data_IF_271370278633
#
_entry.id   IF_271370278633
#
_cell.length_a   1.000
_cell.length_b   1.000
_cell.length_c   1.000
_cell.angle_alpha   90.00
_cell.angle_beta   90.00
_cell.angle_gamma   90.00
#
_symmetry.space_group_name_H-M   'P 1'
#
loop_
_entity.id
_entity.type
_entity.pdbx_description
1 polymer ?
#
# COMPACT_ATOMS: atom_id res chain seq x y z
N UNK A 1 -7.82 17.91 -11.52
CA UNK A 1 -6.17 17.89 -10.18
C UNK A 1 -5.88 16.53 -10.36
N UNK A 2 -4.49 16.33 -10.03
CA UNK A 2 -3.98 14.79 -9.08
C UNK A 2 -3.71 15.16 -7.75
N UNK A 3 -4.48 14.36 -7.22
CA UNK A 3 -4.03 14.24 -5.46
C UNK A 3 -3.19 13.06 -5.22
N UNK A 4 -1.64 13.60 -5.15
CA UNK A 4 -0.78 12.47 -5.34
C UNK A 4 -0.03 12.26 -3.95
N UNK A 5 -0.61 12.48 -3.14
CA UNK A 5 -0.67 12.54 -1.69
C UNK A 5 0.54 11.30 -1.43
N UNK A 6 0.34 9.98 -1.81
CA UNK A 6 1.32 9.05 -2.04
C UNK A 6 2.43 8.66 -3.24
N UNK A 7 2.19 9.59 -4.24
CA UNK A 7 3.20 9.21 -5.29
C UNK A 7 4.51 9.63 -4.76
N UNK A 8 4.53 10.83 -3.94
CA UNK A 8 5.87 11.17 -3.83
C UNK A 8 6.48 10.47 -2.57
N UNK A 9 6.60 8.46 -2.87
CA UNK A 9 6.86 7.87 -2.00
C UNK A 9 8.07 8.28 -1.44
N UNK A 10 8.85 9.01 -1.93
CA UNK A 10 10.71 9.34 -1.32
C UNK A 10 10.42 10.30 0.01
N UNK A 11 9.62 10.84 -0.61
CA UNK A 11 8.98 12.16 1.03
C UNK A 11 7.93 11.80 1.64
N UNK A 12 7.26 10.42 1.16
CA UNK A 12 6.09 9.85 2.13
C UNK A 12 6.29 10.08 4.23
N UNK A 13 5.72 10.91 4.81
CA UNK A 13 5.91 11.18 6.16
C UNK A 13 5.62 9.81 6.67
N UNK A 14 5.96 9.93 7.67
CA UNK A 14 5.53 8.63 9.08
C UNK A 14 3.78 8.53 9.04
N UNK A 15 2.97 9.81 9.22
CA UNK A 15 1.85 9.88 8.84
C UNK A 15 0.88 9.74 7.63
N UNK A 16 1.73 9.68 6.50
CA UNK A 16 0.87 9.38 5.56
C UNK A 16 1.21 7.70 5.07
N UNK A 17 2.50 7.40 5.37
CA UNK A 17 2.93 5.72 6.04
C UNK A 17 1.72 5.06 6.33
N UNK A 18 1.34 5.56 7.36
CA UNK A 18 0.47 4.98 8.34
C UNK A 18 -1.36 4.63 7.85
N UNK A 19 -1.25 6.23 6.82
CA UNK A 19 -2.85 6.08 5.99
C UNK A 19 -2.67 5.22 5.49
N UNK A 20 -1.78 4.94 4.79
CA UNK A 20 -2.06 3.85 3.62
C UNK A 20 -1.64 2.70 4.12
N UNK A 21 -0.64 2.24 4.71
CA UNK A 21 -0.90 0.93 4.84
C UNK A 21 -2.10 0.46 6.04
N UNK A 22 -2.86 1.32 6.49
CA UNK A 22 -4.62 0.85 7.09
C UNK A 22 -5.38 1.09 5.98
N UNK A 23 -5.63 1.70 5.34
CA UNK A 23 -5.94 1.47 3.99
C UNK A 23 -6.02 0.09 2.99
N UNK A 24 -4.69 0.02 2.96
CA UNK A 24 -4.23 -1.51 2.69
C UNK A 24 -5.02 -2.40 3.43
N UNK A 25 -4.61 -2.55 4.50
CA UNK A 25 -5.42 -3.58 5.13
C UNK A 25 -6.54 -3.75 4.98
N UNK A 26 -7.23 -2.51 5.91
CA UNK A 26 -8.62 -2.79 5.59
C UNK A 26 -9.47 -3.38 3.85
N UNK A 27 -8.84 -2.86 3.14
CA UNK A 27 -8.89 -3.58 1.36
C UNK A 27 -8.77 -4.93 1.48
N UNK A 28 -7.61 -4.96 2.35
CA UNK A 28 -7.48 -6.91 2.34
C UNK A 28 -8.54 -7.49 2.99
N UNK A 29 -8.88 -7.33 4.03
CA UNK A 29 -9.70 -7.61 4.99
C UNK A 29 -10.88 -7.97 4.45
N UNK A 30 -11.45 -7.15 3.67
CA UNK A 30 -12.33 -6.52 2.81
C UNK A 30 -12.81 -7.79 1.36
N UNK A 31 -11.42 -8.46 1.20
CA UNK A 31 -10.99 -8.63 0.24
C UNK A 31 -10.93 -10.23 0.82
N UNK A 32 -10.84 -10.36 2.09
CA UNK A 32 -10.97 -11.79 2.64
C UNK A 32 -9.68 -12.49 1.99
N UNK A 33 -8.47 -11.52 2.05
CA UNK A 33 -7.29 -11.95 1.85
C UNK A 33 -5.94 -11.78 2.82
N UNK A 34 -5.24 -13.14 2.55
CA UNK A 34 -4.13 -12.51 3.82
C UNK A 34 -2.95 -12.09 3.36
N UNK A 35 -2.58 -11.40 4.25
CA UNK A 35 -0.79 -10.40 3.87
C UNK A 35 0.12 -11.68 2.94
N UNK A 36 0.17 -12.84 3.20
CA UNK A 36 0.91 -13.93 1.56
C UNK A 36 0.26 -13.40 0.91
N UNK A 37 -1.37 -13.58 0.77
CA UNK A 37 -1.87 -13.56 -0.60
C UNK A 37 -1.20 -12.50 -1.42
N UNK A 38 -1.51 -10.74 -0.32
CA UNK A 38 -1.22 -9.58 -1.04
C UNK A 38 0.07 -9.62 -1.60
N UNK A 39 1.27 -10.30 -0.64
CA UNK A 39 2.34 -10.18 -1.07
C UNK A 39 2.63 -11.11 -2.22
N UNK A 40 2.35 -12.22 -2.10
CA UNK A 40 2.50 -12.87 -3.26
C UNK A 40 2.00 -12.68 -4.90
N UNK A 41 0.53 -11.21 -4.69
CA UNK A 41 0.10 -11.20 -6.16
C UNK A 41 0.88 -9.74 -5.92
N UNK A 42 1.45 -9.25 -5.21
CA UNK A 42 2.20 -8.05 -5.57
C UNK A 42 3.74 -7.97 -5.91
N UNK A 43 4.39 -9.06 -5.86
CA UNK A 43 6.06 -9.68 -5.98
C UNK A 43 6.80 -9.44 -4.98
N UNK A 44 6.53 -9.27 -3.68
CA UNK A 44 7.01 -9.10 -2.69
C UNK A 44 6.89 -9.98 -1.46
N UNK A 45 7.81 -9.74 -0.53
CA UNK A 45 8.57 -10.54 0.63
C UNK A 45 7.03 -10.08 0.86
N UNK A 46 6.15 -11.72 2.29
CA UNK A 46 5.41 -11.18 3.02
C UNK A 46 5.65 -10.55 4.47
N UNK A 47 6.82 -10.30 4.62
CA UNK A 47 7.56 -9.55 5.95
C UNK A 47 7.71 -8.20 5.31
N UNK A 48 7.90 -7.54 4.06
CA UNK A 48 7.75 -6.23 3.33
C UNK A 48 6.43 -5.66 3.61
N UNK A 49 5.76 -6.64 3.01
CA UNK A 49 4.17 -6.20 3.21
C UNK A 49 3.82 -5.57 4.11
N UNK A 50 3.95 -6.89 5.13
CA UNK A 50 3.60 -6.59 6.92
C UNK A 50 3.73 -5.10 7.34
N UNK A 51 5.36 -4.94 6.86
CA UNK A 51 5.39 -3.60 7.44
C UNK A 51 4.85 -2.84 6.93
N UNK A 52 4.58 -2.37 5.70
CA UNK A 52 3.62 -1.79 4.71
C UNK A 52 2.59 -1.28 5.23
N UNK A 53 2.14 -2.53 5.99
CA UNK A 53 0.67 -2.29 6.74
C UNK A 53 0.79 -1.54 8.00
N UNK A 54 2.14 -1.89 8.69
CA UNK A 54 2.54 -0.99 9.56
C UNK A 54 2.65 0.80 9.55
N UNK A 55 3.38 0.50 8.57
CA UNK A 55 3.42 1.96 7.94
C UNK A 55 5.06 2.30 8.68
N UNK A 56 5.69 0.81 8.62
CA UNK A 56 6.79 1.23 8.51
C UNK A 56 8.18 0.91 7.46
N UNK A 57 7.59 0.91 6.27
CA UNK A 57 8.22 0.36 5.53
C UNK A 57 8.39 1.98 4.36
N UNK A 58 9.68 1.96 3.61
CA UNK A 58 9.65 3.02 2.96
C UNK A 58 8.92 2.19 1.45
N UNK A 59 8.38 3.11 0.81
CA UNK A 59 7.06 2.45 0.16
C UNK A 59 7.72 3.34 -1.58
N UNK A 60 8.23 2.41 -2.97
CA UNK A 60 8.11 3.46 -3.86
C UNK A 60 6.80 3.46 -4.86
N UNK A 61 7.19 4.49 -5.64
CA UNK A 61 5.61 4.60 -6.42
C UNK A 61 5.35 2.99 -7.03
N UNK A 62 5.97 2.23 -7.08
CA UNK A 62 6.10 0.79 -7.80
C UNK A 62 5.34 -0.11 -6.92
N UNK A 63 5.91 0.16 -6.18
CA UNK A 63 5.30 -0.69 -5.06
C UNK A 63 4.13 -0.72 -4.37
N UNK A 64 3.90 0.70 -4.53
CA UNK A 64 2.87 1.19 -4.20
C UNK A 64 1.73 1.01 -4.82
N UNK A 65 2.03 1.23 -6.15
CA UNK A 65 1.04 0.81 -7.37
C UNK A 65 0.47 -0.82 -7.83
N UNK A 66 1.39 -1.34 -7.25
CA UNK A 66 1.64 -2.83 -7.51
C UNK A 66 0.24 -2.99 -6.49
N UNK A 67 0.17 -2.76 -4.88
CA UNK A 67 -0.73 -3.17 -4.23
C UNK A 67 -1.81 -2.42 -4.09
N UNK A 68 -1.91 -1.53 -4.61
CA UNK A 68 -3.04 -0.16 -5.35
C UNK A 68 -4.43 -1.36 -6.34
N UNK A 69 -3.61 -1.64 -7.45
CA UNK A 69 -3.74 -2.92 -8.60
C UNK A 69 -4.50 -4.16 -7.64
N UNK A 70 -3.47 -5.15 -6.63
CA UNK A 70 -3.94 -5.89 -6.15
C UNK A 70 -5.06 -6.00 -5.34
N UNK A 71 -5.68 -4.99 -4.68
CA UNK A 71 -6.25 -4.44 -3.12
C UNK A 71 -7.31 -3.86 -4.30
N UNK A 72 -7.36 -3.13 -5.27
CA UNK A 72 -8.23 -2.71 -5.65
C UNK A 72 -8.51 -1.08 -5.36
N UNK A 73 -7.68 -0.77 -4.55
CA UNK A 73 -7.85 0.57 -4.11
C UNK A 73 -7.84 1.75 -5.18
N UNK A 74 -8.89 2.85 -4.98
CA UNK A 74 -8.86 3.42 -5.58
C UNK A 74 -8.30 4.60 -5.04
N UNK A 75 -7.55 5.15 -5.48
CA UNK A 75 -6.54 6.43 -5.79
C UNK A 75 -7.07 7.56 -5.82
N UNK A 76 -7.86 8.39 -5.31
CA UNK A 76 -7.58 9.61 -6.16
C UNK A 76 -6.66 10.60 -7.11
N UNK A 77 -6.78 10.75 -8.39
CA UNK A 77 -6.12 11.40 -8.40
C UNK A 77 -6.59 12.51 -9.31
N UNK A 78 -6.48 13.90 -8.54
CA UNK A 78 -7.49 14.54 -8.75
C UNK A 78 -7.11 15.97 -9.66
#
# INVERSE_FOLDING_TARGET
>A
MLEYKYMNSDSMNLKEKKEFGDKARVAREKLSLTQTDVAKKANMTVNYYAMIERGEANLSFEKMKSIVKVLKLKITIS
#
